data_IF_039835835048
#
_entry.id   IF_039835835048
#
_cell.length_a   1.000
_cell.length_b   1.000
_cell.length_c   1.000
_cell.angle_alpha   90.00
_cell.angle_beta   90.00
_cell.angle_gamma   90.00
#
_symmetry.space_group_name_H-M   'P 1'
#
loop_
_entity.id
_entity.type
_entity.pdbx_description
1 polymer ?
#
# COMPACT_ATOMS: atom_id res chain seq x y z
N UNK A 1 -1.17 1.14 1.96
CA UNK A 1 -0.25 -0.36 2.23
C UNK A 1 1.30 -0.24 2.67
N UNK A 2 2.12 -0.96 3.00
CA UNK A 2 3.00 -0.85 4.59
C UNK A 2 3.38 -1.55 4.97
N UNK A 3 4.25 -1.90 5.56
CA UNK A 3 5.18 -2.82 6.97
C UNK A 3 4.56 -2.70 8.23
N UNK A 4 4.00 -3.69 8.93
CA UNK A 4 3.87 -4.09 9.96
C UNK A 4 4.92 -3.20 10.79
N UNK A 5 4.80 -2.49 12.22
CA UNK A 5 5.92 -1.67 12.45
C UNK A 5 6.11 -2.66 14.13
N UNK A 6 4.95 -3.61 14.72
CA UNK A 6 5.10 -4.00 15.15
C UNK A 6 4.34 -5.43 15.14
N UNK A 7 3.87 -6.27 16.22
CA UNK A 7 2.85 -7.67 16.08
C UNK A 7 1.76 -7.28 16.35
N UNK A 8 1.35 -5.86 17.12
CA UNK A 8 -0.14 -5.58 17.44
C UNK A 8 -0.54 -4.77 16.23
N UNK A 9 0.53 -4.58 14.86
CA UNK A 9 -0.20 -3.71 13.52
C UNK A 9 -0.21 -5.23 12.98
N UNK A 10 -0.31 -6.39 13.27
CA UNK A 10 -0.87 -7.87 12.19
C UNK A 10 -1.97 -8.13 12.49
N UNK A 11 -2.97 -7.44 11.82
CA UNK A 11 -4.40 -7.96 12.23
C UNK A 11 -4.73 -7.16 10.95
N UNK A 12 -5.76 -8.14 10.42
CA UNK A 12 -6.64 -8.30 8.74
C UNK A 12 -7.12 -6.97 9.01
N UNK A 13 -6.95 -6.11 7.65
CA UNK A 13 -7.63 -4.90 7.46
C UNK A 13 -8.82 -5.21 7.64
N UNK A 14 -10.07 -4.53 8.26
CA UNK A 14 -11.30 -4.47 7.88
C UNK A 14 -11.89 -4.03 6.86
N UNK A 15 -11.66 -2.67 6.31
CA UNK A 15 -11.82 -1.84 5.42
C UNK A 15 -11.72 -2.80 4.12
N UNK A 16 -10.72 -3.63 4.25
CA UNK A 16 -10.38 -4.25 3.15
C UNK A 16 -11.02 -5.31 2.68
N UNK A 17 -11.59 -5.88 3.88
CA UNK A 17 -12.58 -7.22 4.16
C UNK A 17 -13.53 -6.92 3.48
N UNK A 18 -14.46 -5.47 4.36
CA UNK A 18 -15.54 -5.24 3.55
C UNK A 18 -15.93 -4.78 2.11
N UNK A 19 -14.98 -4.24 1.90
CA UNK A 19 -14.77 -3.95 -0.31
C UNK A 19 -14.69 -5.23 -1.13
N UNK A 20 -13.54 -6.06 -0.19
CA UNK A 20 -13.52 -7.51 -1.31
C UNK A 20 -14.52 -8.13 -1.09
N UNK A 21 -15.73 -8.33 -0.20
CA UNK A 21 -17.18 -8.41 -0.06
C UNK A 21 -17.79 -8.21 -1.00
N UNK A 22 -18.46 -6.52 -1.01
CA UNK A 22 -18.84 -5.87 -1.70
C UNK A 22 -18.69 -6.15 -3.34
N UNK A 23 -17.69 -6.34 -3.86
CA UNK A 23 -16.99 -6.65 -5.06
C UNK A 23 -17.16 -8.14 -5.29
N UNK A 24 -17.32 -8.76 -4.45
CA UNK A 24 -17.52 -10.38 -4.59
C UNK A 24 -18.93 -10.54 -4.83
N UNK A 25 -19.73 -10.06 -4.10
CA UNK A 25 -21.53 -9.98 -3.89
C UNK A 25 -21.73 -9.14 -5.51
N UNK A 26 -21.31 -8.61 -6.07
CA UNK A 26 -21.38 -8.04 -7.18
C UNK A 26 -20.77 -8.56 -7.96
N UNK A 27 -20.23 -10.06 -8.36
CA UNK A 27 -19.57 -11.03 -8.81
C UNK A 27 -18.23 -10.64 -9.68
N UNK A 28 -17.47 -9.88 -8.92
CA UNK A 28 -15.82 -10.06 -9.39
C UNK A 28 -15.02 -10.88 -8.89
N UNK A 29 -14.09 -11.40 -9.30
CA UNK A 29 -13.46 -12.22 -9.23
C UNK A 29 -12.46 -11.16 -8.50
N UNK A 30 -12.13 -11.25 -7.34
CA UNK A 30 -11.26 -10.48 -6.36
C UNK A 30 -10.03 -11.11 -5.60
N UNK A 31 -8.74 -10.64 -5.72
CA UNK A 31 -7.55 -10.81 -4.84
C UNK A 31 -7.40 -10.08 -3.65
N UNK A 32 -7.02 -10.30 -2.91
CA UNK A 32 -6.52 -9.47 -1.41
C UNK A 32 -4.81 -9.71 -1.17
N UNK A 33 -4.20 -9.03 -1.19
CA UNK A 33 -2.70 -8.75 -0.97
C UNK A 33 -2.68 -7.59 0.26
N UNK A 34 -2.70 -8.64 2.00
CA UNK A 34 -2.49 -7.75 3.00
C UNK A 34 -1.01 -7.95 3.78
N UNK A 35 -0.32 -7.36 3.52
CA UNK A 35 1.20 -7.53 4.29
C UNK A 35 0.54 -6.98 5.92
N UNK A 36 -0.45 -7.14 7.07
CA UNK A 36 -0.29 -7.06 7.96
C UNK A 36 -0.92 -8.23 8.68
N UNK A 37 0.34 -9.25 8.36
CA UNK A 37 -0.01 -10.54 8.88
C UNK A 37 1.68 -10.85 9.29
N UNK A 38 0.90 -11.96 10.23
CA UNK A 38 2.62 -12.39 11.10
C UNK A 38 3.57 -12.80 10.62
N UNK A 39 3.58 -13.61 9.60
CA UNK A 39 4.49 -14.35 8.40
C UNK A 39 5.10 -13.03 7.85
N UNK A 40 4.41 -12.26 7.31
CA UNK A 40 5.12 -10.67 6.56
C UNK A 40 5.81 -10.11 7.55
N UNK A 41 5.75 -9.78 9.10
CA UNK A 41 6.13 -9.20 9.87
C UNK A 41 6.99 -10.04 10.40
N UNK A 42 7.23 -10.97 10.23
CA UNK A 42 8.51 -12.31 10.75
C UNK A 42 9.85 -11.99 9.67
N UNK A 43 9.34 -12.12 8.36
CA UNK A 43 10.02 -12.32 6.80
C UNK A 43 10.52 -10.46 7.24
N UNK A 44 10.26 -9.65 7.26
CA UNK A 44 10.39 -8.18 7.19
C UNK A 44 11.56 -7.55 8.45
N UNK A 45 11.38 -8.25 9.79
CA UNK A 45 12.03 -8.13 10.70
C UNK A 45 13.48 -9.10 11.54
N UNK A 46 12.97 -10.30 10.63
CA UNK A 46 14.26 -11.30 11.38
C UNK A 46 14.73 -10.66 10.60
N UNK A 47 16.44 -10.02 10.73
CA UNK A 47 17.74 -10.07 10.50
C UNK A 47 19.14 -10.18 11.71
N UNK A 48 20.18 -10.29 11.66
CA UNK A 48 20.95 -10.61 12.11
C UNK A 48 21.67 -9.59 12.92
N UNK A 49 20.71 -8.29 13.00
CA UNK A 49 21.12 -6.85 13.43
C UNK A 49 20.27 -6.80 14.73
N UNK A 50 18.68 -7.75 14.75
CA UNK A 50 18.04 -7.88 15.86
C UNK A 50 18.97 -8.09 17.29
N UNK A 51 19.93 -8.95 17.56
CA UNK A 51 20.49 -9.35 18.87
C UNK A 51 21.34 -8.15 19.60
N UNK A 52 22.13 -7.80 18.44
CA UNK A 52 22.67 -6.69 19.01
C UNK A 52 21.66 -4.96 19.33
N UNK A 53 20.94 -4.93 18.37
CA UNK A 53 20.00 -3.67 18.67
C UNK A 53 19.38 -4.04 19.85
N UNK A 54 18.95 -5.49 20.37
CA UNK A 54 18.05 -5.77 21.75
C UNK A 54 19.14 -5.56 22.96
N UNK A 55 20.22 -5.86 22.76
CA UNK A 55 21.67 -5.47 24.16
C UNK A 55 21.83 -4.26 23.86
N UNK A 56 22.04 -3.50 23.31
CA UNK A 56 21.86 -1.79 23.10
C UNK A 56 21.11 -1.44 23.43
N UNK A 57 20.03 -2.01 23.48
CA UNK A 57 18.31 -1.15 24.02
C UNK A 57 18.43 -1.22 25.40
N UNK A 58 18.73 -2.01 25.81
CA UNK A 58 19.01 -2.44 27.45
C UNK A 58 20.19 -1.62 28.22
N UNK A 59 21.12 -1.70 27.26
CA UNK A 59 21.87 -0.95 28.08
C UNK A 59 21.91 0.36 27.92
N UNK A 60 21.05 1.45 27.08
CA UNK A 60 20.92 2.36 26.61
C UNK A 60 19.90 3.07 27.55
N UNK A 61 18.97 2.26 27.83
CA UNK A 61 17.25 2.65 28.27
C UNK A 61 16.68 1.93 29.27
N UNK A 62 17.20 1.08 29.74
CA UNK A 62 16.65 0.04 30.89
C UNK A 62 17.57 0.68 32.43
N UNK A 63 16.63 1.63 33.01
CA UNK A 63 16.90 2.59 34.27
C UNK A 63 18.41 1.61 35.33
N UNK A 64 18.10 -0.29 35.18
CA UNK A 64 18.47 -0.74 36.07
C UNK A 64 19.59 -0.82 35.61
N UNK A 65 19.48 -0.97 34.08
CA UNK A 65 21.42 -1.75 33.65
C UNK A 65 21.91 -0.38 32.23
N UNK A 66 21.61 1.25 32.93
CA UNK A 66 21.94 2.02 31.75
C UNK A 66 23.52 2.29 32.04
N UNK A 67 23.92 2.45 31.05
CA UNK A 67 25.38 2.55 30.34
C UNK A 67 25.61 3.54 29.39
N UNK A 68 24.46 4.09 29.32
CA UNK A 68 24.00 5.42 28.38
C UNK A 68 25.56 6.36 27.81
N UNK A 69 26.35 5.56 27.02
CA UNK A 69 27.42 6.48 26.43
C UNK A 69 27.24 7.03 24.87
N UNK A 70 27.62 8.15 24.85
CA UNK A 70 28.18 8.29 23.17
C UNK A 70 28.30 7.32 21.85
N UNK A 71 29.31 6.72 23.12
CA UNK A 71 29.71 5.32 21.63
C UNK A 71 28.68 4.76 21.51
N UNK A 72 27.78 3.75 22.81
CA UNK A 72 26.69 2.75 22.38
C UNK A 72 25.73 3.60 21.67
N UNK A 73 25.38 4.98 21.88
CA UNK A 73 24.82 5.50 20.71
C UNK A 73 24.48 5.84 19.49
N UNK A 74 26.26 6.14 19.28
CA UNK A 74 26.41 5.82 17.76
C UNK A 74 26.29 4.68 17.42
N UNK A 75 26.96 3.79 17.91
CA UNK A 75 26.81 2.36 17.34
C UNK A 75 25.04 1.96 17.49
N UNK A 76 23.98 2.14 18.14
CA UNK A 76 22.53 2.36 18.01
C UNK A 76 22.10 2.58 16.92
N UNK A 77 22.57 4.03 16.34
CA UNK A 77 22.28 4.91 15.24
C UNK A 77 22.50 4.19 14.18
N UNK A 78 23.83 3.72 13.83
CA UNK A 78 24.54 3.07 12.88
C UNK A 78 23.69 1.75 12.65
N UNK A 79 23.36 0.92 13.52
CA UNK A 79 22.72 -0.75 13.39
C UNK A 79 20.86 -0.20 12.73
N UNK A 80 20.55 1.04 13.86
CA UNK A 80 19.16 1.29 13.24
C UNK A 80 19.06 1.58 11.70
N UNK A 81 20.02 2.49 11.20
CA UNK A 81 19.97 2.76 9.87
C UNK A 81 20.36 1.63 8.52
N UNK A 82 21.30 0.73 9.48
CA UNK A 82 21.49 -0.74 8.56
C UNK A 82 20.36 -1.05 8.58
N UNK A 83 19.49 -1.33 9.50
CA UNK A 83 18.11 -2.30 9.74
C UNK A 83 17.11 -1.28 8.78
N UNK A 84 16.50 0.31 8.86
CA UNK A 84 15.99 0.87 7.82
C UNK A 84 16.16 0.61 6.44
N UNK A 85 17.68 0.52 5.93
CA UNK A 85 18.19 -0.12 4.56
C UNK A 85 17.49 -1.31 4.40
N UNK A 86 17.96 -2.24 5.19
CA UNK A 86 17.45 -3.70 4.61
C UNK A 86 16.16 -3.77 4.57
N UNK A 87 14.82 -2.95 5.18
CA UNK A 87 13.72 -3.04 5.64
C UNK A 87 13.26 -2.28 3.88
N UNK A 88 13.75 -1.89 3.84
CA UNK A 88 13.57 -0.51 2.42
C UNK A 88 14.09 -1.45 1.58
N UNK A 89 14.91 -2.36 1.34
CA UNK A 89 15.10 -2.92 0.10
C UNK A 89 14.54 -4.20 0.19
N UNK A 90 13.87 -4.86 1.59
CA UNK A 90 12.61 -5.87 1.48
C UNK A 90 11.20 -5.03 1.07
N UNK A 91 11.00 -4.28 1.42
CA UNK A 91 9.87 -3.92 0.65
C UNK A 91 10.15 -3.32 -0.39
N UNK A 92 11.03 -2.87 -1.21
CA UNK A 92 11.47 -2.75 -2.81
C UNK A 92 10.98 -4.01 -3.37
N UNK A 93 12.01 -5.04 -3.08
CA UNK A 93 11.65 -6.10 -3.40
C UNK A 93 10.67 -6.68 -3.74
N UNK A 94 9.26 -6.52 -2.39
CA UNK A 94 8.08 -7.30 -2.60
C UNK A 94 7.12 -6.58 -3.39
N UNK A 95 7.01 -5.34 -3.59
CA UNK A 95 6.72 -4.04 -4.74
C UNK A 95 6.97 -4.46 -5.98
N UNK A 96 7.93 -4.56 -6.27
CA UNK A 96 8.34 -4.94 -7.55
C UNK A 96 7.75 -6.64 -8.27
N UNK A 97 7.77 -7.70 -7.29
CA UNK A 97 7.40 -8.96 -7.07
C UNK A 97 5.72 -8.49 -7.44
N UNK A 98 5.04 -7.97 -6.60
CA UNK A 98 3.46 -7.68 -6.87
C UNK A 98 3.19 -7.08 -7.91
N UNK A 99 3.97 -6.10 -8.57
CA UNK A 99 3.68 -5.68 -9.50
C UNK A 99 3.38 -6.22 -10.89
N UNK A 100 4.82 -7.81 -10.49
CA UNK A 100 4.94 -8.76 -11.41
C UNK A 100 3.88 -9.51 -11.61
N UNK A 101 3.41 -9.71 -10.27
CA UNK A 101 1.95 -10.85 -10.10
C UNK A 101 0.80 -10.49 -10.91
N UNK A 102 0.94 -8.87 -10.47
CA UNK A 102 -0.61 -7.87 -11.16
C UNK A 102 -0.60 -7.83 -12.75
N UNK A 103 0.89 -7.81 -13.00
CA UNK A 103 0.78 -7.45 -14.97
C UNK A 103 0.85 -8.88 -15.64
N UNK A 104 1.31 -10.15 -14.94
CA UNK A 104 1.18 -11.27 -15.35
C UNK A 104 -0.21 -12.35 -14.85
N UNK A 105 -1.23 -11.82 -13.95
CA UNK A 105 -2.42 -11.96 -14.18
C UNK A 105 -3.13 -11.12 -14.72
N UNK A 106 -2.83 -9.83 -15.99
CA UNK A 106 -3.30 -9.06 -16.38
C UNK A 106 -4.51 -8.67 -15.48
N UNK A 107 -4.47 -8.19 -14.21
CA UNK A 107 -5.12 -7.79 -13.29
C UNK A 107 -5.92 -6.57 -14.43
N UNK A 108 -7.24 -6.00 -13.97
CA UNK A 108 -8.20 -4.74 -15.15
C UNK A 108 -8.01 -4.06 -13.87
N UNK A 109 -8.28 -3.72 -12.88
CA UNK A 109 -8.37 -3.01 -11.86
C UNK A 109 -7.32 -3.15 -10.19
N UNK A 110 -6.49 -2.19 -10.10
CA UNK A 110 -6.07 -2.30 -8.88
C UNK A 110 -6.54 -1.21 -7.87
N UNK A 111 -7.03 -1.84 -6.65
CA UNK A 111 -7.10 -0.87 -5.75
C UNK A 111 -6.31 -1.25 -4.43
N UNK A 112 -6.12 0.27 -3.74
CA UNK A 112 -4.89 0.72 -2.74
C UNK A 112 -5.70 0.93 -1.96
N UNK A 113 -5.84 0.64 -0.81
CA UNK A 113 -6.15 1.10 0.40
C UNK A 113 -4.44 2.10 1.12
N UNK A 114 -5.01 3.07 0.89
CA UNK A 114 -3.89 4.25 1.08
C UNK A 114 -3.40 4.56 2.78
N UNK A 115 -2.54 5.08 3.46
CA UNK A 115 -2.25 4.97 5.04
C UNK A 115 -1.29 6.24 4.84
N UNK A 116 -1.60 7.10 5.78
CA UNK A 116 -0.19 8.16 6.12
C UNK A 116 1.32 7.73 5.95
N UNK A 117 1.93 8.61 5.71
CA UNK A 117 3.24 8.70 5.67
C UNK A 117 3.91 7.61 4.88
N UNK A 118 4.78 6.95 5.30
CA UNK A 118 5.60 5.96 4.24
C UNK A 118 4.81 4.95 3.55
N UNK A 119 3.72 4.80 4.05
CA UNK A 119 2.85 3.89 3.84
C UNK A 119 2.04 4.15 2.35
N UNK A 120 1.63 5.25 2.13
CA UNK A 120 1.42 6.33 0.81
C UNK A 120 2.71 6.20 0.10
N UNK A 121 3.69 6.78 0.44
CA UNK A 121 4.83 6.24 -0.67
C UNK A 121 5.25 5.11 -1.42
N UNK A 122 4.54 4.22 -0.47
CA UNK A 122 4.87 2.70 -1.29
C UNK A 122 3.67 2.42 -1.88
N UNK A 123 2.69 3.06 -1.35
CA UNK A 123 1.52 2.96 -2.28
C UNK A 123 1.73 3.53 -4.01
N UNK A 124 2.50 4.72 -3.25
CA UNK A 124 2.60 4.96 -4.90
C UNK A 124 3.61 4.37 -5.51
N UNK A 125 4.67 4.16 -5.15
CA UNK A 125 5.65 3.50 -5.80
C UNK A 125 5.03 2.09 -6.47
N UNK A 126 4.22 1.39 -5.51
CA UNK A 126 3.62 0.04 -6.35
C UNK A 126 2.80 0.71 -7.49
N UNK A 127 1.69 1.56 -7.36
CA UNK A 127 0.92 2.04 -8.79
C UNK A 127 2.06 2.78 -9.82
N UNK A 128 3.55 3.48 -9.81
CA UNK A 128 4.25 3.65 -10.52
C UNK A 128 4.42 2.65 -11.28
N UNK A 129 4.58 1.50 -10.57
CA UNK A 129 5.73 0.20 -11.31
C UNK A 129 4.96 -0.91 -11.55
N UNK A 130 3.16 -0.68 -11.21
CA UNK A 130 2.06 -0.96 -12.37
C UNK A 130 1.56 -0.66 -13.20
N UNK A 131 1.77 0.75 -13.62
CA UNK A 131 1.68 1.40 -14.66
C UNK A 131 2.32 1.41 -15.86
N UNK A 132 3.81 1.22 -15.40
CA UNK A 132 5.30 0.78 -16.39
C UNK A 132 4.41 -0.60 -16.80
N UNK A 133 4.46 -1.61 -15.75
CA UNK A 133 4.29 -3.15 -16.13
C UNK A 133 3.39 -3.89 -17.17
N UNK A 134 1.99 -2.89 -16.43
CA UNK A 134 0.30 -3.26 -16.92
C UNK A 134 -0.18 -2.05 -17.37
N UNK A 135 0.15 -0.98 -18.27
CA UNK A 135 -0.50 0.17 -18.42
C UNK A 135 -1.58 0.41 -18.75
N UNK A 136 -2.23 -0.48 -18.67
CA UNK A 136 -4.13 -1.15 -18.94
C UNK A 136 -4.44 -1.18 -17.72
N UNK A 137 -3.85 -1.43 -16.65
CA UNK A 137 -4.49 -1.40 -15.51
C UNK A 137 -4.94 -0.43 -14.72
N UNK A 138 -6.49 -0.26 -14.54
CA UNK A 138 -6.74 1.20 -13.69
C UNK A 138 -6.60 1.04 -12.08
N UNK A 139 -5.84 1.71 -11.55
CA UNK A 139 -4.82 1.81 -10.37
C UNK A 139 -5.86 3.03 -9.88
N UNK A 140 -6.50 2.31 -8.47
CA UNK A 140 -7.77 3.27 -7.74
C UNK A 140 -7.14 3.40 -6.28
N UNK A 141 -6.78 4.87 -5.78
CA UNK A 141 -6.72 4.75 -4.62
C UNK A 141 -7.63 5.40 -3.59
N UNK A 142 -7.70 4.70 -2.28
CA UNK A 142 -8.86 5.36 -1.04
C UNK A 142 -8.47 5.41 0.34
N UNK A 143 -8.91 5.41 1.13
CA UNK A 143 -8.13 5.17 2.52
C UNK A 143 -8.08 6.65 3.41
N UNK A 144 -7.97 6.75 4.33
CA UNK A 144 -7.68 7.88 5.18
C UNK A 144 -6.30 9.02 4.74
N UNK A 145 -5.41 8.15 3.78
CA UNK A 145 -4.87 9.56 3.02
C UNK A 145 -5.42 10.36 2.29
N UNK A 146 -6.49 9.39 1.33
CA UNK A 146 -7.47 10.52 0.30
C UNK A 146 -8.30 10.56 1.23
N UNK A 147 -9.22 10.75 2.33
CA UNK A 147 -10.20 10.92 2.86
C UNK A 147 -9.68 12.48 3.29
N UNK A 148 -8.38 12.53 3.75
CA UNK A 148 -7.57 13.58 4.73
C UNK A 148 -7.23 15.04 3.48
N UNK A 149 -6.68 14.52 2.69
CA UNK A 149 -6.04 15.40 1.57
C UNK A 149 -7.15 15.67 0.31
N UNK A 150 -8.11 14.64 0.05
CA UNK A 150 -8.93 15.09 -1.19
C UNK A 150 -8.01 15.26 -2.63
N UNK A 151 -8.48 15.97 -3.06
CA UNK A 151 -8.10 16.67 -4.19
C UNK A 151 -6.17 16.19 -4.20
N UNK A 152 -5.89 16.85 -2.94
CA UNK A 152 -4.19 16.88 -3.17
C UNK A 152 -3.55 15.34 -3.03
N UNK A 153 -4.38 14.46 -2.71
CA UNK A 153 -3.76 13.21 -3.00
C UNK A 153 -3.50 12.64 -3.98
N UNK A 154 -4.51 13.43 -4.97
CA UNK A 154 -4.29 13.15 -6.55
C UNK A 154 -3.50 14.06 -7.31
N UNK A 155 -2.81 15.45 -7.08
CA UNK A 155 -1.94 16.08 -7.43
C UNK A 155 -0.50 15.18 -7.49
N UNK A 156 -0.42 15.72 -9.09
CA UNK A 156 1.08 14.45 -8.88
C UNK A 156 1.33 12.81 -8.95
N UNK A 157 0.27 12.70 -8.34
CA UNK A 157 0.28 11.04 -7.89
C UNK A 157 -0.32 10.04 -9.20
N UNK A 158 0.73 8.91 -9.05
CA UNK A 158 0.61 8.10 -10.11
C UNK A 158 -0.98 6.78 -10.35
N UNK A 159 -1.93 7.78 -9.30
CA UNK A 159 -3.80 7.07 -9.16
C UNK A 159 -4.01 7.40 -10.26
N UNK A 160 -5.26 6.68 -10.82
CA UNK A 160 -6.17 7.22 -12.04
C UNK A 160 -7.42 7.70 -11.26
N UNK A 161 -7.46 7.27 -10.63
CA UNK A 161 -8.76 7.79 -9.69
C UNK A 161 -8.79 7.74 -7.63
N UNK A 162 -9.38 8.94 -7.13
CA UNK A 162 -9.43 8.69 -5.44
C UNK A 162 -10.67 8.40 -5.57
N UNK A 163 -10.92 7.50 -4.78
CA UNK A 163 -12.44 7.65 -3.78
C UNK A 163 -12.41 7.71 -2.33
N UNK A 164 -13.31 8.77 -2.36
CA UNK A 164 -12.73 9.95 -1.21
C UNK A 164 -14.16 9.72 -0.06
N UNK A 165 -15.01 8.92 -0.45
CA UNK A 165 -16.59 8.38 0.10
C UNK A 165 -16.46 6.89 0.32
N UNK A 166 -17.70 6.73 0.35
CA UNK A 166 -17.94 5.32 0.67
C UNK A 166 -17.67 4.11 -0.21
N UNK A 167 -16.42 3.45 -0.22
CA UNK A 167 -15.85 2.76 -1.35
C UNK A 167 -16.71 1.37 -1.60
N UNK A 168 -17.26 1.23 -0.68
CA UNK A 168 -18.27 -0.08 -1.17
C UNK A 168 -18.88 -0.06 -2.60
N UNK A 169 -19.77 1.02 -2.49
CA UNK A 169 -20.69 1.79 -3.61
C UNK A 169 -20.06 2.19 -4.80
N UNK A 170 -18.96 2.87 -4.73
CA UNK A 170 -18.52 3.92 -5.21
C UNK A 170 -17.13 2.54 -6.08
N UNK A 171 -16.78 2.17 -5.60
CA UNK A 171 -16.01 1.15 -6.30
C UNK A 171 -16.51 -0.17 -7.19
N UNK A 172 -18.21 -0.62 -6.90
CA UNK A 172 -18.40 -1.43 -7.25
C UNK A 172 -19.01 -0.32 -8.65
N UNK A 173 -19.61 0.58 -8.29
CA UNK A 173 -19.77 1.61 -9.99
C UNK A 173 -18.86 1.46 -10.93
N UNK A 174 -17.61 1.64 -10.43
CA UNK A 174 -16.66 2.12 -11.37
C UNK A 174 -16.20 0.48 -11.86
N UNK A 175 -16.03 -0.30 -11.06
CA UNK A 175 -16.09 -1.70 -11.85
C UNK A 175 -17.14 -2.57 -13.18
N UNK A 176 -17.96 -1.99 -12.75
CA UNK A 176 -19.28 -2.30 -13.96
C UNK A 176 -18.51 -1.10 -15.15
N UNK A 177 -18.47 -0.08 -14.73
CA UNK A 177 -18.24 0.69 -15.96
C UNK A 177 -16.59 0.36 -16.76
N UNK A 178 -15.82 -0.68 -16.18
CA UNK A 178 -14.78 -1.00 -16.51
C UNK A 178 -14.98 -2.53 -17.18
N UNK A 179 -16.39 -2.86 -16.61
CA UNK A 179 -16.40 -4.33 -17.28
C UNK A 179 -17.19 -4.19 -18.62
N UNK A 180 -17.98 -3.12 -18.45
CA UNK A 180 -18.84 -2.75 -19.88
C UNK A 180 -17.84 -1.94 -20.45
N UNK A 181 -17.29 -1.27 -20.67
CA UNK A 181 -15.96 -1.02 -21.58
C UNK A 181 -15.28 -1.70 -21.95
N UNK A 182 -14.86 -2.13 -21.54
CA UNK A 182 -13.92 -3.54 -21.90
C UNK A 182 -14.43 -4.64 -22.77
N UNK A 183 -16.07 -5.16 -22.39
CA UNK A 183 -16.68 -6.28 -23.21
C UNK A 183 -17.22 -5.41 -24.49
N UNK A 184 -16.72 -3.98 -25.08
CA UNK A 184 -17.28 -3.14 -25.66
C UNK A 184 -15.56 -2.91 -27.04
N UNK A 185 -14.54 -3.33 -26.42
CA UNK A 185 -12.86 -3.53 -26.97
C UNK A 185 -12.88 -2.35 -26.55
N UNK A 186 -12.84 -1.54 -25.04
CA UNK A 186 -12.92 -0.13 -24.91
C UNK A 186 -11.37 -0.51 -24.35
N UNK A 187 -10.51 0.20 -23.70
CA UNK A 187 -9.35 0.53 -22.89
C UNK A 187 -9.60 1.35 -21.40
N UNK A 188 -8.84 1.32 -20.77
CA UNK A 188 -8.58 1.94 -19.60
C UNK A 188 -8.61 3.42 -19.77
N UNK A 189 -7.88 4.45 -21.40
CA UNK A 189 -8.48 5.71 -21.27
C UNK A 189 -9.70 5.51 -22.00
N UNK A 190 -10.16 5.02 -21.91
CA UNK A 190 -11.76 5.04 -22.61
C UNK A 190 -12.60 5.10 -21.25
N UNK A 191 -12.20 4.31 -19.89
CA UNK A 191 -12.85 4.44 -18.80
C UNK A 191 -12.64 5.95 -17.94
N UNK A 192 -11.65 6.18 -18.40
CA UNK A 192 -11.33 7.44 -17.65
C UNK A 192 -11.71 8.69 -18.28
N UNK A 193 -12.35 8.63 -19.80
CA UNK A 193 -12.90 9.77 -20.16
C UNK A 193 -13.94 9.72 -19.73
N UNK A 194 -14.64 8.72 -19.58
CA UNK A 194 -16.29 8.56 -18.99
C UNK A 194 -16.50 9.04 -18.16
N UNK A 195 -15.30 8.77 -16.98
CA UNK A 195 -15.63 9.46 -15.49
C UNK A 195 -14.95 10.68 -15.61
N UNK A 196 -14.43 11.08 -16.63
CA UNK A 196 -14.22 13.24 -16.63
C UNK A 196 -15.57 13.65 -16.98
N UNK A 197 -16.95 13.41 -16.29
CA UNK A 197 -17.62 14.35 -16.33
C UNK A 197 -17.26 16.29 -16.17
N UNK A 198 -17.56 16.80 -17.13
CA UNK A 198 -16.89 18.17 -16.77
C UNK A 198 -17.72 18.82 -15.94
N UNK A 199 -17.03 19.43 -14.53
CA UNK A 199 -17.74 19.63 -13.47
C UNK A 199 -18.93 20.76 -14.19
N UNK A 200 -20.60 20.30 -13.88
CA UNK A 200 -21.19 21.02 -13.91
C UNK A 200 -21.26 21.96 -12.53
N UNK A 201 -20.64 23.46 -13.80
CA UNK A 201 -20.73 24.56 -12.85
C UNK A 201 -22.12 25.24 -12.90
N UNK A 202 -22.42 24.56 -11.55
CA UNK A 202 -23.90 25.63 -11.32
C UNK A 202 -22.89 26.40 -9.37
#
# INVERSE_FOLDING_TARGET
MGKAYSVSDCFKENGIGILARACKEAGFSVTVEDPARIDFYIAFTKNDLIPRLSDLSRRIFDVRNREDTPSLRKEWNLLQDNLAHVIKGKMEKYLDDLARKIGKNQVKVLGIKTWLGDRFTYSERLAQRVKEISPNTLIIAGGPQVNQFKTHALEKSPFDFCIDVEGEITLVQILNIVKETYSQGGTKPDVIKKNHCPCRSR
#
